data_IF_064285637322
#
_entry.id   IF_064285637322
#
_cell.length_a   1.000
_cell.length_b   1.000
_cell.length_c   1.000
_cell.angle_alpha   90.00
_cell.angle_beta   90.00
_cell.angle_gamma   90.00
#
_symmetry.space_group_name_H-M   'P 1'
#
loop_
_entity.id
_entity.type
_entity.pdbx_description
1 polymer ?
#
# COMPACT_ATOMS: atom_id res chain seq x y z
N UNK A 1 -7.04 -21.80 4.03
CA UNK A 1 -6.16 -21.00 5.06
C UNK A 1 -7.11 -19.68 5.30
N UNK A 2 -7.46 -19.89 6.46
CA UNK A 2 -8.10 -19.08 7.44
C UNK A 2 -7.46 -17.46 7.34
N UNK A 3 -6.23 -17.41 7.61
CA UNK A 3 -5.10 -16.68 7.77
C UNK A 3 -5.25 -15.85 6.63
N UNK A 4 -5.61 -15.83 5.07
CA UNK A 4 -5.67 -15.35 4.22
C UNK A 4 -6.93 -14.35 4.22
N UNK A 5 -7.81 -14.29 4.96
CA UNK A 5 -8.88 -13.27 5.32
C UNK A 5 -8.13 -12.29 5.71
N UNK A 6 -7.45 -12.60 6.68
CA UNK A 6 -6.61 -11.23 7.33
C UNK A 6 -5.83 -10.39 5.91
N UNK A 7 -5.10 -11.26 5.15
CA UNK A 7 -4.44 -10.56 4.21
C UNK A 7 -5.51 -9.97 3.51
N UNK A 8 -6.55 -10.27 2.89
CA UNK A 8 -7.58 -9.55 2.35
C UNK A 8 -7.95 -8.23 2.84
N UNK A 9 -8.12 -8.45 4.37
CA UNK A 9 -8.88 -7.20 5.10
C UNK A 9 -7.75 -6.10 5.15
N UNK A 10 -6.36 -6.48 5.19
CA UNK A 10 -5.21 -5.70 5.41
C UNK A 10 -5.33 -4.82 3.91
N UNK A 11 -5.33 -5.49 2.59
CA UNK A 11 -5.38 -4.89 1.42
C UNK A 11 -6.25 -3.87 1.50
N UNK A 12 -7.73 -4.60 1.69
CA UNK A 12 -9.10 -3.65 1.65
C UNK A 12 -9.01 -1.89 2.28
N UNK A 13 -8.41 -2.13 3.69
CA UNK A 13 -8.23 -1.13 4.55
C UNK A 13 -6.97 -0.48 4.23
N UNK A 14 -5.81 -0.72 3.58
CA UNK A 14 -4.75 -0.40 3.03
C UNK A 14 -5.10 0.85 1.95
N UNK A 15 -5.98 0.32 0.90
CA UNK A 15 -6.83 0.90 -0.14
C UNK A 15 -7.76 2.05 0.13
N UNK A 16 -8.65 1.53 1.17
CA UNK A 16 -10.03 2.76 1.65
C UNK A 16 -8.93 3.59 2.25
N UNK A 17 -8.11 3.44 3.40
CA UNK A 17 -7.53 4.91 3.75
C UNK A 17 -6.72 5.62 3.19
N UNK A 18 -5.80 5.07 1.79
CA UNK A 18 -5.45 5.59 1.48
C UNK A 18 -6.19 6.51 0.46
N UNK A 19 -7.03 5.89 -0.66
CA UNK A 19 -7.96 6.53 -1.38
C UNK A 19 -8.94 7.82 -0.34
N UNK A 20 -8.72 7.24 1.01
CA UNK A 20 -9.70 8.63 1.81
C UNK A 20 -8.73 9.71 2.16
N UNK A 21 -7.37 9.66 2.23
CA UNK A 21 -6.28 10.32 2.41
C UNK A 21 -6.30 10.99 1.04
N UNK A 22 -5.50 10.18 0.23
CA UNK A 22 -5.10 10.89 -1.36
C UNK A 22 -6.73 11.44 -1.75
N UNK A 23 -7.67 11.45 -2.13
CA UNK A 23 -8.46 12.19 -2.78
C UNK A 23 -9.03 10.91 -3.73
N UNK A 24 -10.07 11.35 -4.50
CA UNK A 24 -10.25 10.45 -5.86
C UNK A 24 -11.92 10.59 -6.00
N UNK A 25 -11.93 9.98 -7.49
CA UNK A 25 -13.54 9.76 -7.83
C UNK A 25 -13.29 8.40 -8.14
N UNK A 26 -14.26 7.67 -8.21
CA UNK A 26 -14.63 6.54 -8.73
C UNK A 26 -16.08 6.40 -9.28
N UNK A 27 -15.84 6.72 -10.79
CA UNK A 27 -17.21 7.29 -11.30
C UNK A 27 -18.63 6.48 -11.92
N UNK A 28 -17.65 4.52 -11.50
CA UNK A 28 -18.38 3.40 -11.73
C UNK A 28 -19.44 3.55 -10.52
N UNK A 29 -18.93 4.06 -9.56
CA UNK A 29 -19.86 3.67 -8.05
C UNK A 29 -20.69 5.29 -7.67
N UNK A 30 -20.25 6.52 -8.47
CA UNK A 30 -20.67 7.92 -8.33
C UNK A 30 -20.25 8.34 -6.64
N UNK A 31 -18.68 7.83 -6.36
CA UNK A 31 -18.51 8.30 -4.93
C UNK A 31 -17.01 9.42 -5.59
N UNK A 32 -16.89 10.16 -4.73
CA UNK A 32 -16.47 11.46 -4.65
C UNK A 32 -15.97 11.41 -3.20
N UNK A 33 -14.50 11.50 -3.76
CA UNK A 33 -13.73 12.06 -1.83
C UNK A 33 -12.79 13.04 -2.11
N UNK A 34 -12.85 14.32 -1.59
CA UNK A 34 -11.55 15.31 -1.89
C UNK A 34 -10.57 15.18 -1.24
N UNK A 35 -10.15 14.17 -0.29
CA UNK A 35 -8.46 13.87 0.71
C UNK A 35 -8.07 15.06 0.98
N UNK A 36 -6.81 14.49 1.07
CA UNK A 36 -5.72 15.75 1.98
C UNK A 36 -5.18 16.95 0.72
N UNK A 37 -4.57 17.75 0.91
CA UNK A 37 -3.33 18.56 -0.04
C UNK A 37 -2.45 17.70 0.46
N UNK A 38 -1.16 17.45 -0.37
CA UNK A 38 0.01 17.29 -0.41
C UNK A 38 0.87 17.26 0.63
N UNK A 39 1.58 16.79 1.59
CA UNK A 39 1.82 17.62 2.83
C UNK A 39 0.80 18.16 3.84
N UNK A 40 -0.33 18.37 3.87
CA UNK A 40 -1.06 18.36 4.92
C UNK A 40 -0.94 17.36 6.25
N UNK A 41 -0.86 18.13 7.02
CA UNK A 41 -1.00 17.20 8.34
C UNK A 41 -2.58 17.86 9.39
N UNK A 42 -3.06 16.56 9.89
CA UNK A 42 -3.96 16.83 10.73
C UNK A 42 -3.98 15.86 11.78
N UNK A 43 -3.91 16.88 12.73
CA UNK A 43 -3.83 16.20 14.17
C UNK A 43 -5.03 15.42 14.77
N UNK A 44 -4.19 14.02 15.11
CA UNK A 44 -5.63 13.04 15.86
C UNK A 44 -5.60 12.97 17.44
N UNK A 45 -4.55 12.66 17.79
CA UNK A 45 -4.31 12.94 19.39
C UNK A 45 -3.52 13.92 19.60
N UNK A 46 -3.19 15.15 19.68
CA UNK A 46 -2.34 15.95 20.08
C UNK A 46 -1.69 16.21 19.01
N UNK A 47 -0.55 16.81 19.50
CA UNK A 47 0.66 16.88 18.27
C UNK A 47 1.47 15.47 18.49
N UNK A 48 0.81 14.50 19.19
CA UNK A 48 1.84 12.95 19.20
C UNK A 48 1.38 11.98 17.95
N UNK A 49 0.20 11.99 17.32
CA UNK A 49 -0.32 11.60 16.80
C UNK A 49 -0.89 12.42 15.12
N UNK A 50 -0.40 12.16 13.99
CA UNK A 50 -0.80 13.22 12.81
C UNK A 50 -1.19 12.31 11.70
N UNK A 51 -1.99 12.54 11.21
CA UNK A 51 -1.83 12.01 9.36
C UNK A 51 -1.73 12.70 8.95
N UNK A 52 -0.33 12.56 7.59
CA UNK A 52 0.36 13.76 7.09
C UNK A 52 0.27 13.02 6.05
N UNK A 53 -0.36 13.64 4.73
CA UNK A 53 -0.39 13.18 3.71
C UNK A 53 0.94 13.22 2.58
N UNK A 54 1.89 12.04 2.34
CA UNK A 54 2.78 11.69 1.79
C UNK A 54 2.59 10.73 0.30
N UNK A 55 3.65 10.99 -0.52
CA UNK A 55 3.72 10.13 -1.36
C UNK A 55 5.50 9.28 -1.49
N UNK A 56 5.42 8.60 -1.61
CA UNK A 56 6.93 7.86 -1.52
C UNK A 56 6.75 7.24 -3.06
N UNK A 57 7.90 8.09 -3.72
CA UNK A 57 8.38 7.39 -5.44
C UNK A 57 9.19 6.50 -5.11
N UNK A 58 9.64 5.68 -3.95
CA UNK A 58 11.17 5.08 -4.02
C UNK A 58 10.59 3.85 -2.67
N UNK A 59 11.99 3.89 -2.28
CA UNK A 59 11.80 2.61 -1.17
C UNK A 59 11.63 3.63 0.18
N UNK A 60 11.46 2.95 1.49
CA UNK A 60 11.24 3.05 2.42
C UNK A 60 12.06 4.37 3.19
N UNK A 61 11.88 5.26 3.95
CA UNK A 61 12.92 6.08 4.72
C UNK A 61 13.93 7.26 3.68
N UNK A 62 13.05 7.74 2.36
CA UNK A 62 13.56 8.52 1.92
C UNK A 62 14.16 8.11 0.55
N UNK A 63 14.25 6.32 0.54
CA UNK A 63 15.64 6.23 -0.44
C UNK A 63 14.71 6.61 -1.55
N UNK A 64 15.25 7.72 -2.48
CA UNK A 64 14.98 7.65 -3.59
C UNK A 64 15.61 6.68 -4.36
N UNK A 65 15.04 5.92 -5.13
CA UNK A 65 15.34 5.27 -6.68
C UNK A 65 15.32 5.78 -7.94
N UNK A 66 16.01 5.92 -9.10
CA UNK A 66 15.87 6.34 -10.15
C UNK A 66 14.33 5.98 -10.90
N UNK A 67 13.83 6.95 -11.88
CA UNK A 67 12.96 6.20 -12.26
C UNK A 67 13.21 4.78 -13.33
N UNK A 68 14.45 4.74 -13.48
CA UNK A 68 14.38 3.52 -14.14
C UNK A 68 14.35 2.29 -13.18
N UNK A 69 14.51 2.81 -11.87
CA UNK A 69 14.62 1.73 -10.99
C UNK A 69 13.05 1.23 -10.09
N UNK A 70 11.79 2.31 -10.49
CA UNK A 70 10.99 1.80 -10.43
C UNK A 70 9.87 0.72 -10.32
N UNK A 71 10.27 0.37 -11.74
CA UNK A 71 9.98 -1.03 -12.40
C UNK A 71 10.57 -2.09 -11.32
N UNK A 72 11.68 -1.93 -11.20
CA UNK A 72 12.53 -2.82 -10.54
C UNK A 72 11.84 -3.56 -8.65
N UNK A 73 11.43 -2.41 -8.59
CA UNK A 73 10.97 -1.98 -7.04
C UNK A 73 9.47 -3.13 -7.29
N UNK A 74 9.01 -2.67 -7.95
CA UNK A 74 7.63 -3.20 -8.74
C UNK A 74 7.54 -4.36 -8.31
N UNK A 75 9.04 -5.20 -9.78
CA UNK A 75 9.13 -6.50 -9.59
C UNK A 75 9.38 -7.59 -8.40
N UNK A 76 10.43 -6.87 -7.57
CA UNK A 76 10.64 -7.70 -6.37
C UNK A 76 9.61 -7.34 -5.47
N UNK A 77 8.88 -6.65 -5.03
CA UNK A 77 7.89 -6.67 -4.43
C UNK A 77 6.79 -7.53 -5.15
N UNK A 78 6.78 -8.00 -6.17
CA UNK A 78 5.97 -9.02 -6.94
C UNK A 78 6.52 -10.74 -6.09
N UNK A 79 7.51 -11.08 -6.57
CA UNK A 79 8.90 -11.77 -6.34
C UNK A 79 8.18 -11.89 -4.97
N UNK A 80 8.56 -10.87 -3.85
CA UNK A 80 8.19 -10.84 -2.37
C UNK A 80 6.82 -11.80 -1.85
N UNK A 81 6.02 -10.82 -2.85
CA UNK A 81 4.64 -11.67 -2.40
C UNK A 81 4.20 -13.01 -2.72
N UNK A 82 4.84 -13.63 -4.12
CA UNK A 82 5.04 -14.37 -4.50
C UNK A 82 5.82 -15.67 -3.28
N UNK A 83 6.72 -15.57 -2.92
CA UNK A 83 7.69 -15.48 -2.12
C UNK A 83 7.09 -16.18 -0.30
N UNK A 84 6.59 -15.13 0.07
CA UNK A 84 5.50 -15.12 1.29
C UNK A 84 4.40 -16.05 1.14
N UNK A 85 3.51 -15.64 0.14
CA UNK A 85 2.08 -16.86 -0.36
C UNK A 85 2.73 -17.82 -0.23
N UNK A 86 4.31 -18.11 -1.17
CA UNK A 86 4.24 -20.09 -0.89
C UNK A 86 4.78 -20.18 0.14
N UNK A 87 5.46 -19.52 0.70
CA UNK A 87 5.99 -19.88 2.43
C UNK A 87 4.92 -19.78 3.25
N UNK A 88 4.07 -18.87 3.65
CA UNK A 88 2.65 -18.88 4.52
C UNK A 88 1.59 -20.35 4.23
N UNK A 89 1.81 -20.80 2.25
CA UNK A 89 1.10 -22.14 1.99
C UNK A 89 1.91 -23.40 2.97
N UNK A 90 3.22 -22.99 2.41
CA UNK A 90 4.26 -24.22 3.57
C UNK A 90 4.17 -24.71 5.01
N UNK A 91 4.05 -22.92 5.03
CA UNK A 91 3.90 -23.08 6.94
C UNK A 91 1.99 -23.34 7.24
N UNK A 92 1.71 -23.84 7.01
CA UNK A 92 -0.06 -23.72 7.16
C UNK A 92 -0.18 -24.79 8.40
N UNK A 93 1.03 -25.55 8.62
CA UNK A 93 0.96 -26.56 10.11
C UNK A 93 1.30 -25.46 11.26
N UNK A 94 2.29 -24.16 10.72
CA UNK A 94 2.52 -23.65 11.80
C UNK A 94 1.24 -22.90 12.89
N UNK A 95 2.33 -22.53 13.93
CA UNK A 95 1.33 -21.92 15.18
C UNK A 95 0.41 -20.58 14.68
N UNK A 96 -0.65 -20.50 14.76
CA UNK A 96 -1.63 -18.97 14.46
C UNK A 96 -0.46 -18.03 14.04
N UNK A 97 0.04 -17.82 14.92
CA UNK A 97 0.74 -16.27 15.21
C UNK A 97 1.59 -16.12 14.35
N UNK A 98 2.38 -16.89 14.14
CA UNK A 98 3.26 -16.93 12.54
C UNK A 98 2.38 -16.94 11.33
N UNK A 99 1.51 -17.65 11.32
CA UNK A 99 0.65 -17.74 10.01
C UNK A 99 -0.25 -16.04 10.17
N UNK A 100 -0.78 -15.82 11.07
CA UNK A 100 -1.31 -14.71 11.00
C UNK A 100 -0.14 -13.40 10.79
N UNK A 101 1.18 -13.40 11.37
CA UNK A 101 2.59 -11.96 10.86
C UNK A 101 2.89 -12.35 9.27
N UNK A 102 2.91 -13.36 8.67
CA UNK A 102 2.88 -13.69 7.32
C UNK A 102 1.78 -13.11 6.25
N UNK A 103 0.39 -13.20 7.10
CA UNK A 103 -0.84 -12.88 6.39
C UNK A 103 -0.55 -11.21 6.17
N UNK A 104 -0.62 -10.32 7.17
CA UNK A 104 -0.34 -9.24 7.31
C UNK A 104 1.01 -8.50 6.89
N UNK A 105 1.63 -8.98 6.85
CA UNK A 105 3.18 -9.03 5.75
C UNK A 105 3.00 -8.73 4.35
N UNK A 106 2.23 -10.16 4.13
CA UNK A 106 1.53 -10.24 2.41
C UNK A 106 0.85 -9.14 2.16
N UNK A 107 -0.54 -8.72 3.07
CA UNK A 107 -1.46 -7.75 3.03
C UNK A 107 -0.60 -6.42 2.45
N UNK A 108 0.28 -5.99 3.40
CA UNK A 108 0.95 -4.80 3.42
C UNK A 108 1.89 -4.78 2.09
N UNK A 109 2.50 -5.79 1.75
CA UNK A 109 3.48 -5.83 0.50
C UNK A 109 2.63 -5.70 -1.01
N UNK A 110 1.73 -6.27 -0.87
CA UNK A 110 0.22 -6.34 -1.98
C UNK A 110 0.10 -5.07 -2.21
N UNK A 111 -0.56 -4.09 -0.88
CA UNK A 111 -1.56 -2.68 -0.98
C UNK A 111 -0.39 -1.90 -1.48
N UNK A 112 1.04 -2.14 -1.49
CA UNK A 112 2.11 -1.02 -2.17
C UNK A 112 2.49 -1.45 -3.44
N UNK A 113 2.17 -2.89 -3.88
CA UNK A 113 2.48 -3.23 -4.54
C UNK A 113 1.10 -2.61 -5.62
N UNK A 114 0.26 -2.50 -5.16
CA UNK A 114 -1.37 -1.96 -6.13
C UNK A 114 -0.93 -0.47 -6.04
N UNK A 115 -0.68 0.43 -5.41
CA UNK A 115 -0.16 1.83 -5.51
C UNK A 115 0.78 1.63 -6.43
N UNK A 116 2.35 0.82 -6.61
CA UNK A 116 3.28 1.57 -7.50
C UNK A 116 2.82 1.14 -8.65
N UNK A 117 1.88 0.04 -8.94
CA UNK A 117 1.49 -0.01 -10.41
C UNK A 117 -0.14 0.33 -11.04
N UNK A 118 -0.09 0.88 -10.30
CA UNK A 118 -1.79 1.13 -10.66
C UNK A 118 -2.42 2.84 -10.52
N UNK A 119 -1.40 3.06 -9.35
CA UNK A 119 -1.98 4.63 -9.14
C UNK A 119 -1.71 5.37 -10.31
N UNK A 120 -0.58 5.44 -10.45
CA UNK A 120 -0.60 6.44 -11.73
C UNK A 120 -1.17 6.49 -12.96
N UNK A 121 -1.89 5.49 -13.25
CA UNK A 121 -2.60 5.25 -14.40
C UNK A 121 -3.96 6.14 -13.97
N UNK A 122 -4.38 5.31 -12.45
CA UNK A 122 -5.71 6.14 -11.61
C UNK A 122 -5.87 7.54 -11.43
N UNK A 123 -4.82 7.77 -11.34
CA UNK A 123 -4.85 9.75 -11.01
C UNK A 123 -3.87 10.19 -12.24
N UNK A 124 -4.05 9.61 -12.97
CA UNK A 124 -3.60 10.42 -14.36
C UNK A 124 -1.97 11.14 -14.22
N UNK A 125 -1.05 10.64 -13.99
CA UNK A 125 0.32 11.44 -13.61
C UNK A 125 0.86 10.30 -13.82
N UNK A 126 1.16 9.33 -14.46
CA UNK A 126 2.29 8.29 -14.55
C UNK A 126 1.89 6.91 -15.28
N UNK A 127 2.77 6.18 -16.16
CA UNK A 127 2.32 5.01 -16.77
C UNK A 127 1.88 3.61 -15.46
N UNK A 128 1.32 2.65 -16.14
CA UNK A 128 1.31 1.58 -15.01
C UNK A 128 3.00 1.41 -14.53
N UNK A 129 2.83 0.70 -13.28
CA UNK A 129 4.17 0.76 -12.53
C UNK A 129 5.16 1.74 -12.36
N UNK A 130 4.73 2.93 -12.35
CA UNK A 130 4.96 4.06 -12.25
C UNK A 130 4.15 5.18 -11.18
N UNK A 131 3.69 4.60 -10.42
CA UNK A 131 2.94 4.78 -9.17
C UNK A 131 3.80 5.60 -7.85
N UNK A 132 3.00 5.94 -7.12
CA UNK A 132 4.18 6.59 -6.57
C UNK A 132 3.10 5.84 -4.72
N UNK A 133 3.54 5.21 -3.83
CA UNK A 133 2.85 4.44 -2.49
C UNK A 133 2.95 6.09 -1.75
N UNK A 134 1.29 5.93 -1.64
CA UNK A 134 0.62 6.61 -0.71
C UNK A 134 0.89 6.62 1.04
N UNK A 135 1.31 6.94 1.17
CA UNK A 135 1.73 7.25 3.11
C UNK A 135 1.06 8.18 3.92
N UNK A 136 0.58 8.41 5.24
CA UNK A 136 0.04 9.36 5.71
C UNK A 136 0.55 8.87 6.88
N UNK A 137 1.63 8.62 7.76
CA UNK A 137 2.25 8.77 8.64
C UNK A 137 3.54 9.21 8.82
N UNK A 138 3.94 9.96 9.61
CA UNK A 138 5.19 10.81 10.06
C UNK A 138 5.83 10.01 11.07
#
# INVERSE_FOLDING_TARGET
MKVLYSTLFIVIADQITKFLVKGGTIPLLNIHVDGMYYGQSINVIGDFFKITFVENPGLAFGIEVGESSKLLLSLFTLFACIGIFYYLYKSRHQRFIIRLALAFILGGAIGNLIDRTLYGVFYDYAPIFYGRVVDFFN
#
